data_IF_928160852547
#
_entry.id   IF_928160852547
#
_cell.length_a   1.000
_cell.length_b   1.000
_cell.length_c   1.000
_cell.angle_alpha   90.00
_cell.angle_beta   90.00
_cell.angle_gamma   90.00
#
_symmetry.space_group_name_H-M   'P 1'
#
loop_
_entity.id
_entity.type
_entity.pdbx_description
1 polymer ?
#
# COMPACT_ATOMS: atom_id res chain seq x y z
N UNK A 1 12.82 -11.71 -1.05
CA UNK A 1 11.84 -10.38 -0.97
C UNK A 1 11.10 -9.92 -1.92
N UNK A 2 9.88 -9.30 -1.98
CA UNK A 2 9.00 -8.57 -2.90
C UNK A 2 8.63 -7.30 -2.50
N UNK A 3 9.37 -6.17 -2.46
CA UNK A 3 9.71 -4.55 -2.81
C UNK A 3 8.49 -4.36 -3.03
N UNK A 4 7.21 -3.47 -2.29
CA UNK A 4 6.43 -3.01 -3.14
C UNK A 4 6.21 -1.34 -2.35
N UNK A 5 6.30 -0.66 -3.30
CA UNK A 5 6.69 0.75 -3.16
C UNK A 5 5.60 1.38 -3.42
N UNK A 6 4.59 2.30 -2.72
CA UNK A 6 3.46 3.21 -2.72
C UNK A 6 4.09 4.68 -2.66
N UNK A 7 3.87 5.81 -3.84
CA UNK A 7 4.28 6.43 -4.52
C UNK A 7 2.79 7.67 -4.19
N UNK A 8 2.88 8.73 -3.47
CA UNK A 8 2.06 9.53 -3.42
C UNK A 8 2.17 10.76 -4.54
N UNK A 9 3.63 11.24 -4.64
CA UNK A 9 3.68 12.40 -5.58
C UNK A 9 5.32 12.07 -6.34
N UNK A 10 5.89 12.71 -6.53
CA UNK A 10 7.19 13.10 -7.56
C UNK A 10 7.93 12.83 -6.47
N UNK A 11 8.24 11.72 -6.02
CA UNK A 11 9.44 11.10 -5.38
C UNK A 11 10.08 9.85 -6.50
N UNK A 12 11.54 9.71 -5.87
CA UNK A 12 12.21 9.15 -6.46
C UNK A 12 11.74 7.39 -6.66
N UNK A 13 11.68 6.53 -7.43
CA UNK A 13 11.03 4.99 -7.81
C UNK A 13 12.69 4.72 -7.71
N UNK A 14 13.04 3.99 -6.64
CA UNK A 14 13.96 2.61 -6.51
C UNK A 14 13.69 1.80 -7.81
N UNK A 15 14.01 1.06 -8.67
CA UNK A 15 14.09 0.40 -9.86
C UNK A 15 13.60 -1.01 -9.75
N UNK A 16 13.76 -1.61 -8.30
CA UNK A 16 13.05 -3.16 -8.38
C UNK A 16 12.08 -3.56 -6.95
N UNK A 17 11.01 -2.66 -7.64
CA UNK A 17 9.80 -3.34 -6.91
C UNK A 17 8.36 -2.39 -7.39
N UNK A 18 7.12 -2.87 -7.04
CA UNK A 18 6.10 -2.72 -7.60
C UNK A 18 5.44 -1.16 -6.87
N UNK A 19 5.90 -0.19 -8.08
CA UNK A 19 5.47 0.91 -7.86
C UNK A 19 3.92 1.39 -7.97
N UNK A 20 2.84 1.76 -7.07
CA UNK A 20 1.82 2.51 -6.51
C UNK A 20 1.62 4.05 -6.83
N UNK A 21 1.19 4.55 -7.97
CA UNK A 21 0.91 6.15 -7.62
C UNK A 21 -0.62 6.28 -7.50
N UNK A 22 -0.78 6.83 -6.13
CA UNK A 22 -2.10 7.56 -5.43
C UNK A 22 -2.92 8.54 -6.81
N UNK A 23 -1.58 9.80 -7.39
CA UNK A 23 -2.44 10.83 -7.92
C UNK A 23 -2.14 10.41 -9.27
N UNK A 24 -3.49 10.86 -10.34
CA UNK A 24 -3.98 10.45 -11.60
C UNK A 24 -3.28 11.27 -12.91
N UNK A 25 -2.12 12.07 -12.26
CA UNK A 25 -1.34 12.70 -13.00
C UNK A 25 0.14 12.12 -13.55
N UNK A 26 0.00 11.10 -12.97
CA UNK A 26 1.62 10.04 -13.04
C UNK A 26 1.29 9.10 -14.46
N UNK A 27 1.60 9.06 -15.21
CA UNK A 27 1.94 8.53 -16.66
C UNK A 27 3.01 6.85 -16.73
N UNK A 28 3.47 6.78 -15.60
CA UNK A 28 4.51 6.05 -15.31
C UNK A 28 4.11 4.36 -14.41
N UNK A 29 2.92 4.25 -13.99
CA UNK A 29 2.24 3.94 -12.75
C UNK A 29 1.59 2.75 -13.60
N UNK A 30 1.90 1.37 -12.80
CA UNK A 30 1.11 0.09 -13.42
C UNK A 30 -0.23 -0.05 -12.81
N UNK A 31 -0.59 0.93 -11.90
CA UNK A 31 -1.95 1.03 -11.57
C UNK A 31 -2.68 2.79 -10.69
N UNK A 32 -3.51 2.73 -11.51
CA UNK A 32 -4.04 4.27 -11.09
C UNK A 32 -5.08 4.07 -10.46
N UNK A 33 -4.93 4.68 -8.92
CA UNK A 33 -6.40 5.27 -8.08
C UNK A 33 -6.70 6.47 -8.56
N UNK A 34 -7.97 7.01 -8.51
CA UNK A 34 -8.16 8.47 -8.36
C UNK A 34 -8.85 8.53 -6.93
N UNK A 35 -8.23 8.99 -5.97
CA UNK A 35 -8.60 9.32 -4.66
C UNK A 35 -9.43 10.60 -4.52
N UNK A 36 -9.03 11.54 -5.30
CA UNK A 36 -9.97 12.59 -5.33
C UNK A 36 -11.19 12.49 -5.69
N UNK A 37 -11.69 11.32 -6.85
CA UNK A 37 -12.79 11.26 -6.83
C UNK A 37 -13.97 10.10 -6.08
N UNK A 38 -12.86 9.45 -5.26
CA UNK A 38 -13.61 9.08 -4.00
C UNK A 38 -14.27 9.45 -2.89
N UNK A 39 -13.43 11.03 -2.73
CA UNK A 39 -13.95 11.32 -1.83
C UNK A 39 -15.39 12.09 -2.35
N UNK A 40 -15.16 12.90 -3.68
CA UNK A 40 -16.31 13.71 -4.32
C UNK A 40 -17.64 12.58 -4.35
N UNK A 41 -17.35 11.33 -4.53
CA UNK A 41 -18.50 10.40 -4.58
C UNK A 41 -19.29 10.29 -3.49
N UNK A 42 -18.31 10.35 -1.65
CA UNK A 42 -19.23 10.45 -0.41
C UNK A 42 -19.99 12.08 -0.04
N UNK A 43 -19.38 12.62 -1.50
CA UNK A 43 -19.61 14.15 -0.86
C UNK A 43 -18.73 14.64 0.02
N UNK A 44 -17.65 14.37 0.39
CA UNK A 44 -16.81 14.54 1.33
C UNK A 44 -15.84 15.36 0.82
N UNK A 45 -15.45 16.81 1.29
CA UNK A 45 -14.80 17.77 0.61
C UNK A 45 -13.25 17.71 0.89
N UNK A 46 -12.34 17.03 2.25
CA UNK A 46 -11.25 16.73 2.92
C UNK A 46 -11.94 15.21 3.86
N UNK A 47 -10.81 14.13 2.96
CA UNK A 47 -11.06 13.23 4.17
C UNK A 47 -9.70 13.87 5.65
N UNK A 48 -10.57 13.01 6.56
CA UNK A 48 -9.08 13.58 7.78
C UNK A 48 -7.64 12.48 7.43
N UNK A 49 -6.41 13.55 7.64
CA UNK A 49 -5.54 12.62 6.99
C UNK A 49 -4.91 10.90 7.54
N UNK A 50 -5.89 10.86 8.55
CA UNK A 50 -5.93 9.46 9.19
C UNK A 50 -6.57 8.75 8.52
N UNK A 51 -8.14 9.26 7.82
CA UNK A 51 -8.63 7.95 7.11
C UNK A 51 -8.04 7.83 5.41
N UNK A 52 -7.77 9.05 5.38
CA UNK A 52 -6.64 9.17 4.06
C UNK A 52 -5.59 8.00 4.06
N UNK A 53 -4.63 7.93 4.95
CA UNK A 53 -4.06 7.41 5.24
C UNK A 53 -4.26 5.69 5.72
N UNK A 54 -5.29 5.38 6.21
CA UNK A 54 -5.70 3.76 5.80
C UNK A 54 -6.49 3.31 4.60
N UNK A 55 -7.14 4.35 3.86
CA UNK A 55 -7.48 3.90 2.68
C UNK A 55 -6.40 3.25 1.45
N UNK A 56 -5.20 4.86 2.27
CA UNK A 56 -3.49 3.93 1.12
C UNK A 56 -3.07 2.76 1.68
N UNK A 57 -3.08 2.95 3.17
CA UNK A 57 -2.42 1.26 3.66
C UNK A 57 -3.62 -0.06 3.01
N UNK A 58 -5.01 0.35 3.33
CA UNK A 58 -5.38 -0.33 2.70
C UNK A 58 -5.39 -0.91 1.05
N UNK A 59 -5.79 0.04 -0.19
CA UNK A 59 -5.32 -0.27 -1.49
C UNK A 59 -3.80 -0.94 -1.83
N UNK A 60 -2.68 -0.58 -0.79
CA UNK A 60 -1.30 -0.91 -0.75
C UNK A 60 -1.56 -2.80 0.02
N UNK A 61 -2.21 -3.14 0.71
CA UNK A 61 -2.02 -4.63 0.94
C UNK A 61 -2.98 -5.31 -0.08
N UNK A 62 -4.33 -4.51 -0.45
CA UNK A 62 -4.75 -5.44 -1.64
C UNK A 62 -4.33 -5.80 -2.72
N UNK A 63 -3.48 -4.78 -3.41
CA UNK A 63 -2.53 -4.81 -4.35
C UNK A 63 -1.73 -5.66 -4.41
N UNK A 64 -0.89 -5.41 -3.30
CA UNK A 64 0.13 -6.58 -2.89
C UNK A 64 -0.06 -7.96 -3.00
N UNK A 65 -1.67 -8.31 -2.32
CA UNK A 65 -2.01 -9.20 -2.78
C UNK A 65 -2.56 -9.95 -3.62
N UNK A 66 -3.20 -9.14 -4.64
CA UNK A 66 -3.58 -9.18 -6.27
C UNK A 66 -2.20 -9.59 -6.98
N UNK A 67 -1.37 -8.88 -7.07
CA UNK A 67 -0.33 -8.74 -7.80
C UNK A 67 0.65 -9.78 -7.72
N UNK A 68 1.11 -9.82 -6.17
CA UNK A 68 2.55 -10.86 -5.99
C UNK A 68 2.01 -12.61 -6.12
N UNK A 69 2.47 -12.88 -6.88
CA UNK A 69 2.25 -14.14 -6.86
C UNK A 69 3.34 -15.30 -6.09
N UNK A 70 2.15 -15.81 -5.36
CA UNK A 70 2.35 -17.13 -4.20
C UNK A 70 3.39 -18.27 -5.40
N UNK A 71 3.21 -18.32 -6.27
CA UNK A 71 4.16 -19.34 -7.16
C UNK A 71 5.77 -19.70 -6.83
N UNK A 72 6.28 -17.98 -6.63
CA UNK A 72 7.96 -17.77 -6.62
C UNK A 72 8.17 -18.18 -4.76
N UNK A 73 7.31 -18.14 -3.75
CA UNK A 73 7.81 -18.36 -2.38
C UNK A 73 8.15 -20.06 -2.48
N UNK A 74 9.57 -19.82 -1.10
CA UNK A 74 9.85 -21.18 -1.07
C UNK A 74 9.02 -22.47 -1.09
N UNK A 75 7.43 -22.53 -0.17
CA UNK A 75 6.78 -22.80 -0.03
C UNK A 75 5.61 -23.45 -0.79
N UNK A 76 5.77 -22.41 -1.79
CA UNK A 76 4.49 -22.11 -2.68
C UNK A 76 3.14 -21.22 -2.26
N UNK A 77 3.33 -21.23 -0.74
CA UNK A 77 2.10 -20.42 -0.17
C UNK A 77 2.62 -19.42 0.61
N UNK A 78 3.21 -18.93 1.54
CA UNK A 78 3.53 -17.68 2.10
C UNK A 78 4.88 -16.73 1.23
N UNK A 79 4.72 -15.92 1.26
CA UNK A 79 5.39 -14.52 0.45
C UNK A 79 6.01 -13.88 2.04
N UNK A 80 7.10 -13.51 1.14
CA UNK A 80 7.99 -12.08 2.27
C UNK A 80 7.82 -10.47 1.47
N UNK A 81 6.80 -10.05 1.88
CA UNK A 81 6.59 -8.44 1.34
C UNK A 81 7.04 -7.31 2.16
N UNK A 82 7.52 -6.45 1.91
CA UNK A 82 8.23 -5.31 2.08
C UNK A 82 7.26 -3.92 1.31
N UNK A 83 6.64 -3.66 2.14
CA UNK A 83 5.62 -2.49 2.00
C UNK A 83 5.59 -1.01 2.71
N UNK A 84 6.37 -0.09 1.39
CA UNK A 84 6.51 0.87 2.06
C UNK A 84 5.51 2.03 1.70
N UNK A 85 5.30 2.79 2.19
CA UNK A 85 3.81 3.44 2.31
C UNK A 85 3.83 4.67 3.02
N UNK A 86 3.81 5.79 1.89
CA UNK A 86 4.24 7.23 2.36
C UNK A 86 2.44 7.32 3.22
N UNK A 87 2.69 7.32 5.16
CA UNK A 87 1.34 8.65 5.52
C UNK A 87 1.45 9.67 5.99
N UNK A 88 0.63 10.57 6.05
CA UNK A 88 0.39 11.57 6.77
C UNK A 88 1.00 11.95 8.35
N UNK A 89 0.12 11.00 9.27
CA UNK A 89 0.37 10.49 10.24
C UNK A 89 1.46 9.48 10.72
N UNK A 90 2.30 9.76 10.80
CA UNK A 90 3.41 9.10 10.69
C UNK A 90 3.69 8.24 12.54
N UNK A 91 3.52 9.13 13.42
CA UNK A 91 3.87 8.70 14.57
C UNK A 91 2.37 7.80 14.93
N UNK A 92 0.96 8.08 14.51
CA UNK A 92 0.14 7.55 14.88
C UNK A 92 0.25 5.58 14.16
N UNK A 93 0.84 5.53 12.92
CA UNK A 93 1.61 4.42 12.41
C UNK A 93 1.73 3.73 12.46
N UNK A 94 3.38 4.68 13.35
CA UNK A 94 4.24 3.70 13.61
C UNK A 94 4.18 3.23 14.83
N UNK A 95 2.69 3.86 15.83
CA UNK A 95 2.68 3.31 17.40
C UNK A 95 1.56 2.17 17.21
N UNK A 96 1.01 1.91 16.11
CA UNK A 96 0.82 0.57 15.44
C UNK A 96 0.83 -0.67 14.60
N UNK A 97 2.07 -0.24 14.06
CA UNK A 97 2.74 -0.77 12.78
C UNK A 97 3.22 -2.48 13.30
N UNK A 98 3.35 -2.81 14.15
CA UNK A 98 3.64 -4.29 14.82
C UNK A 98 2.77 -4.99 15.13
N UNK A 99 1.64 -4.07 15.31
CA UNK A 99 -0.40 -5.02 15.45
C UNK A 99 -0.40 -5.08 13.77
N UNK A 100 -0.55 -4.17 13.31
CA UNK A 100 -0.77 -4.31 11.52
C UNK A 100 -0.51 -5.33 11.15
N UNK A 101 0.96 -5.60 11.00
CA UNK A 101 1.94 -6.46 10.49
C UNK A 101 1.57 -7.56 10.78
N UNK A 102 0.98 -8.02 12.50
CA UNK A 102 0.97 -9.37 12.90
C UNK A 102 -0.54 -9.30 12.70
N UNK A 103 -1.54 -8.74 12.49
CA UNK A 103 -2.51 -8.84 12.14
C UNK A 103 -2.81 -9.24 10.34
N UNK A 104 -1.92 -8.76 9.29
CA UNK A 104 -1.94 -8.51 8.06
C UNK A 104 -1.38 -10.14 7.96
N UNK A 105 -0.52 -10.62 8.47
CA UNK A 105 0.66 -12.11 8.72
C UNK A 105 -0.50 -13.10 8.74
N UNK A 106 -1.21 -12.67 10.11
CA UNK A 106 -2.60 -13.76 10.40
C UNK A 106 -3.02 -13.76 9.26
N UNK A 107 -3.73 -12.88 8.92
CA UNK A 107 -4.99 -13.04 7.95
C UNK A 107 -4.75 -13.44 6.72
N UNK A 108 -3.22 -13.40 5.87
CA UNK A 108 -2.83 -13.54 4.95
C UNK A 108 -2.18 -15.03 4.69
N UNK A 109 -1.68 -15.59 5.96
CA UNK A 109 -0.32 -16.51 5.91
C UNK A 109 1.21 -16.04 5.32
N UNK A 110 1.19 -14.84 4.90
CA UNK A 110 2.78 -13.95 4.36
C UNK A 110 3.16 -13.48 5.27
N UNK A 111 4.48 -13.19 5.09
CA UNK A 111 5.22 -12.31 6.36
C UNK A 111 5.35 -10.90 5.43
N UNK A 112 4.52 -10.17 6.57
CA UNK A 112 4.36 -8.57 6.12
C UNK A 112 5.77 -7.62 7.00
N UNK A 113 5.72 -6.86 6.11
CA UNK A 113 7.02 -5.65 6.79
C UNK A 113 6.59 -4.52 6.28
#
# INVERSE_FOLDING_TARGET
>A
MSNVWIVKNEQQEEAEGITFNLSSKNNKSNIKTDIENLWRMFSVENASPIIEDLLIIGMAVFTADKKISRKFSKDGWSRELNVHIPVLEFQKWLSVKTKLEKTLSFLSGDYWN
#
